data_IF_856152208488
#
_entry.id   IF_856152208488
#
_cell.length_a   1.000
_cell.length_b   1.000
_cell.length_c   1.000
_cell.angle_alpha   90.00
_cell.angle_beta   90.00
_cell.angle_gamma   90.00
#
_symmetry.space_group_name_H-M   'P 1'
#
loop_
_entity.id
_entity.type
_entity.pdbx_description
1 polymer ?
#
# COMPACT_ATOMS: atom_id res chain seq x y z
N UNK A 1 15.77 -0.40 -6.62
CA UNK A 1 15.63 -1.77 -7.26
C UNK A 1 14.42 -2.26 -6.34
N UNK A 2 13.15 -2.00 -6.64
CA UNK A 2 11.72 -2.59 -6.29
C UNK A 2 12.36 -4.35 -6.37
N UNK A 3 11.29 -4.79 -5.60
CA UNK A 3 11.21 -6.13 -4.90
C UNK A 3 9.79 -6.84 -5.18
N UNK A 4 10.18 -7.70 -5.52
CA UNK A 4 8.68 -8.39 -5.26
C UNK A 4 8.64 -9.69 -4.44
N UNK A 5 7.66 -10.17 -3.31
CA UNK A 5 7.52 -11.27 -2.46
C UNK A 5 7.04 -12.03 -3.30
N UNK A 6 5.42 -11.94 -4.08
CA UNK A 6 4.41 -12.55 -4.67
C UNK A 6 3.99 -11.85 -5.43
N UNK A 7 3.82 -12.85 -6.63
CA UNK A 7 2.59 -12.57 -7.82
C UNK A 7 1.47 -13.38 -8.24
N UNK A 8 0.20 -12.91 -7.76
CA UNK A 8 -0.74 -14.34 -8.56
C UNK A 8 -0.88 -14.08 -9.98
N UNK A 9 -0.44 -14.51 -11.32
CA UNK A 9 0.05 -13.87 -12.59
C UNK A 9 -1.91 -13.50 -13.14
N UNK A 10 -1.55 -12.29 -13.67
CA UNK A 10 -2.83 -12.21 -14.50
C UNK A 10 -3.16 -12.85 -15.82
N UNK A 11 -4.26 -13.48 -16.05
CA UNK A 11 -4.44 -14.11 -17.35
C UNK A 11 -4.38 -13.23 -18.10
N UNK A 12 -3.60 -13.75 -19.30
CA UNK A 12 -3.08 -13.26 -20.60
C UNK A 12 -4.47 -12.28 -21.32
N UNK A 13 -5.61 -12.26 -21.10
CA UNK A 13 -6.61 -11.36 -21.88
C UNK A 13 -7.62 -10.93 -21.15
N UNK A 14 -7.01 -10.25 -20.60
CA UNK A 14 -8.40 -9.72 -19.42
C UNK A 14 -8.09 -8.14 -19.55
N UNK A 15 -9.21 -7.33 -19.38
CA UNK A 15 -8.94 -5.51 -19.46
C UNK A 15 -8.27 -5.13 -18.36
N UNK A 16 -7.54 -4.20 -18.84
CA UNK A 16 -7.08 -3.63 -17.15
C UNK A 16 -8.25 -2.98 -16.29
N UNK A 17 -7.82 -3.89 -14.97
CA UNK A 17 -8.68 -3.52 -13.76
C UNK A 17 -8.30 -2.64 -13.06
N UNK A 18 -8.99 -1.67 -11.74
CA UNK A 18 -8.84 -1.19 -11.45
C UNK A 18 -7.86 -1.79 -9.79
N UNK A 19 -7.09 -1.40 -9.14
CA UNK A 19 -6.33 -1.53 -7.77
C UNK A 19 -6.75 -0.53 -6.96
N UNK A 20 -6.75 -1.17 -5.71
CA UNK A 20 -6.54 -0.41 -4.06
C UNK A 20 -4.45 -1.29 -4.44
N UNK A 21 -3.54 0.17 -4.19
CA UNK A 21 -2.73 -0.23 -3.33
C UNK A 21 -3.00 0.54 -2.10
N UNK A 22 -2.25 -0.63 -1.01
CA UNK A 22 -1.79 -0.30 0.70
C UNK A 22 -0.42 -0.51 0.82
N UNK A 23 -0.52 0.64 1.61
CA UNK A 23 0.68 0.43 2.45
C UNK A 23 0.60 -0.43 3.83
N UNK A 24 2.03 -1.14 3.86
CA UNK A 24 2.32 -1.98 4.76
C UNK A 24 2.17 -2.15 6.43
N UNK A 25 2.52 -1.03 7.15
CA UNK A 25 2.97 -0.79 8.22
C UNK A 25 2.03 0.69 8.83
N UNK A 26 1.30 0.36 9.48
CA UNK A 26 0.33 1.45 9.79
C UNK A 26 -0.88 1.76 9.26
N UNK A 27 -1.12 0.61 8.26
CA UNK A 27 -2.04 0.79 6.97
C UNK A 27 -3.00 -1.01 7.21
N UNK A 28 -2.46 -1.71 6.70
CA UNK A 28 -2.82 -3.05 6.86
C UNK A 28 -2.51 -3.69 8.09
N UNK A 29 -1.12 -3.79 8.54
CA UNK A 29 -0.64 -4.01 9.50
C UNK A 29 -0.25 -3.12 10.73
N UNK A 30 -0.45 -3.63 12.31
CA UNK A 30 -0.47 -2.29 13.11
C UNK A 30 1.35 -1.85 13.21
N UNK A 31 1.21 -0.05 13.20
CA UNK A 31 2.88 0.20 13.27
C UNK A 31 3.15 -0.14 14.68
N UNK A 32 4.32 -0.76 14.41
CA UNK A 32 5.30 -1.59 15.42
C UNK A 32 6.54 -0.63 15.62
N UNK A 33 6.77 0.50 15.07
CA UNK A 33 8.54 0.00 14.37
C UNK A 33 8.50 -0.50 12.80
N UNK A 34 10.01 -0.74 12.95
CA UNK A 34 10.52 -2.02 12.62
C UNK A 34 9.82 -3.28 12.75
N UNK A 35 9.27 -3.91 11.55
CA UNK A 35 8.74 -5.52 12.04
C UNK A 35 10.27 -5.99 11.36
N UNK A 36 10.90 -6.85 12.27
CA UNK A 36 11.95 -7.77 12.11
C UNK A 36 12.20 -8.98 11.58
N UNK A 37 10.78 -9.38 12.39
CA UNK A 37 10.38 -11.33 12.47
C UNK A 37 8.38 -11.41 12.34
N UNK A 38 8.75 -12.43 12.43
CA UNK A 38 6.83 -12.48 11.99
C UNK A 38 6.18 -12.76 12.96
N UNK A 39 6.56 -12.72 14.22
CA UNK A 39 5.88 -12.74 15.18
C UNK A 39 5.32 -11.58 15.88
N UNK A 40 5.99 -10.46 15.65
CA UNK A 40 5.87 -8.78 15.87
C UNK A 40 4.54 -8.37 14.85
N UNK A 41 4.28 -9.54 13.32
CA UNK A 41 3.23 -8.95 12.79
C UNK A 41 1.87 -9.16 13.60
N UNK A 42 1.06 -8.03 13.08
CA UNK A 42 -0.53 -8.01 13.65
C UNK A 42 -1.12 -7.32 12.53
N UNK A 43 -2.15 -8.26 12.12
CA UNK A 43 -2.95 -7.11 10.95
C UNK A 43 -3.58 -6.33 11.89
N UNK A 44 -4.16 -4.97 11.14
CA UNK A 44 -4.83 -3.78 11.50
C UNK A 44 -6.63 -4.02 11.52
N UNK A 45 -6.95 -3.61 12.33
CA UNK A 45 -8.64 -3.86 13.01
C UNK A 45 -9.06 -3.47 11.45
N UNK A 46 -10.04 -4.64 10.91
CA UNK A 46 -10.55 -4.61 10.13
C UNK A 46 -9.90 -4.16 8.55
N UNK A 47 -8.94 -4.85 8.72
CA UNK A 47 -7.79 -5.11 7.32
C UNK A 47 -8.70 -6.23 6.33
N UNK A 48 -8.89 -7.29 7.17
CA UNK A 48 -9.76 -8.14 6.33
C UNK A 48 -10.73 -7.70 5.57
N UNK A 49 -11.91 -7.40 6.53
CA UNK A 49 -13.18 -6.64 6.15
C UNK A 49 -12.63 -5.88 4.83
N UNK A 50 -11.44 -5.18 4.86
CA UNK A 50 -11.40 -3.94 4.23
C UNK A 50 -10.65 -4.94 2.16
N UNK A 51 -10.06 -6.01 2.54
CA UNK A 51 -9.60 -6.17 1.11
C UNK A 51 -10.46 -7.37 0.78
N UNK A 52 -11.60 -8.06 1.88
CA UNK A 52 -12.72 -8.97 1.09
C UNK A 52 -13.86 -8.01 0.30
N UNK A 53 -14.11 -6.97 0.73
CA UNK A 53 -15.14 -5.71 0.24
C UNK A 53 -14.41 -4.95 -0.89
N UNK A 54 -12.90 -4.53 -0.57
CA UNK A 54 -12.54 -4.55 -2.50
C UNK A 54 -12.15 -4.84 -3.26
N UNK A 55 -12.01 -6.61 -3.11
CA UNK A 55 -11.65 -7.55 -4.26
C UNK A 55 -13.64 -7.81 -4.55
N UNK A 56 -14.21 -8.23 -3.61
CA UNK A 56 -15.79 -8.10 -4.02
C UNK A 56 -16.73 -6.69 -5.10
N UNK A 57 -15.92 -5.94 -5.03
CA UNK A 57 -15.88 -4.60 -6.11
C UNK A 57 -15.02 -4.59 -7.12
N UNK A 58 -13.98 -5.60 -7.26
CA UNK A 58 -13.47 -5.97 -8.74
C UNK A 58 -12.08 -5.34 -8.61
N UNK A 59 -11.73 -5.07 -7.41
CA UNK A 59 -10.33 -4.21 -7.50
C UNK A 59 -9.54 -5.48 -7.24
N UNK A 60 -7.94 -5.63 -7.66
CA UNK A 60 -6.83 -5.83 -7.49
C UNK A 60 -6.17 -5.42 -5.90
N UNK A 61 -6.03 -6.07 -5.58
CA UNK A 61 -5.31 -5.44 -3.76
C UNK A 61 -3.96 -5.82 -4.39
N UNK A 62 -2.95 -5.01 -3.92
CA UNK A 62 -1.66 -5.09 -3.89
C UNK A 62 -1.17 -3.68 -2.75
N UNK A 63 -0.23 -4.93 -2.03
CA UNK A 63 0.38 -3.91 -0.50
C UNK A 63 2.13 -3.28 -2.07
N UNK A 64 1.92 -2.63 -1.04
CA UNK A 64 3.50 -1.37 -2.19
C UNK A 64 3.75 -0.57 -0.55
N UNK A 65 5.31 -0.93 0.27
CA UNK A 65 5.73 -1.04 1.21
C UNK A 65 7.42 -0.33 1.34
N UNK A 66 7.66 0.59 1.68
CA UNK A 66 9.41 1.11 1.69
C UNK A 66 9.78 0.40 3.14
N UNK A 67 10.92 -0.61 3.03
CA UNK A 67 11.66 -1.40 3.99
C UNK A 67 12.92 -1.09 4.27
N UNK A 68 13.00 -0.24 4.52
CA UNK A 68 14.34 0.52 5.31
C UNK A 68 15.55 -0.32 5.64
N UNK A 69 14.96 -0.97 6.73
CA UNK A 69 15.44 -2.00 7.90
C UNK A 69 16.23 -2.99 7.10
N UNK A 70 16.34 -3.29 5.74
CA UNK A 70 17.14 -3.86 4.73
C UNK A 70 18.24 -3.08 4.63
N UNK A 71 18.16 -1.83 3.94
CA UNK A 71 19.10 -0.97 3.78
C UNK A 71 19.71 -0.36 4.77
N UNK A 72 19.09 -0.35 6.18
CA UNK A 72 20.14 0.03 6.98
C UNK A 72 21.15 -0.90 8.29
N UNK A 73 20.66 -2.69 7.01
CA UNK A 73 21.23 -3.74 7.92
C UNK A 73 20.68 -4.33 8.90
N UNK A 74 19.70 -4.04 9.54
CA UNK A 74 18.91 -4.44 10.66
C UNK A 74 17.74 -6.01 10.08
N UNK A 75 17.79 -5.88 8.68
CA UNK A 75 17.37 -7.26 8.62
C UNK A 75 17.68 -7.39 7.13
N UNK A 76 17.74 -9.04 6.69
CA UNK A 76 17.69 -9.93 5.50
C UNK A 76 16.51 -9.42 4.90
N UNK A 77 16.53 -9.74 3.56
CA UNK A 77 15.54 -9.78 2.45
C UNK A 77 14.68 -11.16 3.08
N UNK A 78 15.49 -12.16 3.15
CA UNK A 78 15.21 -13.66 3.40
C UNK A 78 14.39 -13.59 4.87
N UNK A 79 14.82 -12.78 5.78
CA UNK A 79 13.66 -12.40 7.10
C UNK A 79 12.46 -11.92 6.57
N UNK A 80 13.12 -10.62 5.53
CA UNK A 80 11.47 -9.39 5.33
C UNK A 80 10.70 -11.20 4.31
N UNK A 81 10.94 -11.58 3.89
CA UNK A 81 10.41 -12.84 3.34
C UNK A 81 9.72 -13.48 4.18
N UNK A 82 9.99 -13.95 5.12
CA UNK A 82 9.05 -14.75 6.10
C UNK A 82 7.93 -13.80 6.60
N UNK A 83 8.52 -12.19 6.97
CA UNK A 83 7.58 -11.35 8.05
C UNK A 83 6.42 -11.65 6.43
N UNK A 84 6.20 -11.56 5.10
CA UNK A 84 5.36 -11.58 4.12
C UNK A 84 4.67 -12.82 4.17
N UNK A 85 5.30 -14.13 4.16
CA UNK A 85 4.79 -14.94 4.44
C UNK A 85 3.97 -15.32 5.63
N UNK A 86 4.18 -14.38 6.97
CA UNK A 86 3.15 -14.78 8.21
C UNK A 86 2.09 -13.79 7.48
N UNK A 87 2.00 -12.68 6.81
CA UNK A 87 1.17 -11.71 6.69
C UNK A 87 0.03 -12.61 5.67
N UNK A 88 0.73 -13.37 4.58
CA UNK A 88 -0.28 -13.62 3.81
C UNK A 88 -1.35 -14.94 4.36
N UNK A 89 -0.44 -15.58 5.46
CA UNK A 89 -0.52 -16.68 6.41
C UNK A 89 -2.42 -16.49 7.35
N UNK A 90 -1.83 -14.79 7.52
CA UNK A 90 -2.58 -14.33 8.17
C UNK A 90 -4.48 -14.01 7.47
N UNK A 91 -4.15 -13.59 6.53
CA UNK A 91 -5.18 -12.84 5.24
C UNK A 91 -5.64 -14.62 4.73
N UNK A 92 -4.95 -15.27 4.28
CA UNK A 92 -5.28 -16.60 3.63
C UNK A 92 -6.31 -17.23 4.80
N UNK A 93 -5.84 -17.32 5.99
CA UNK A 93 -6.80 -17.84 7.23
C UNK A 93 -8.25 -17.18 7.21
N UNK A 94 -8.17 -16.09 6.83
CA UNK A 94 -9.31 -14.99 6.73
C UNK A 94 -9.99 -14.64 5.63
N UNK A 95 -9.64 -15.82 4.56
CA UNK A 95 -9.82 -15.62 2.98
C UNK A 95 -9.87 -13.88 2.25
N UNK A 96 -9.30 -13.59 2.80
CA UNK A 96 -8.54 -11.80 2.44
C UNK A 96 -7.36 -12.07 1.72
N UNK A 97 -7.61 -12.28 0.20
CA UNK A 97 -6.52 -12.60 -0.64
C UNK A 97 -6.29 -11.35 -1.01
N UNK A 98 -4.72 -11.03 -1.27
CA UNK A 98 -3.96 -10.01 -2.03
C UNK A 98 -2.95 -10.79 -3.51
N UNK A 99 -3.19 -9.86 -4.34
CA UNK A 99 -2.35 -9.93 -5.65
C UNK A 99 -1.11 -9.72 -5.73
N UNK A 100 -0.17 -9.02 -4.84
CA UNK A 100 1.25 -8.83 -4.88
C UNK A 100 1.64 -8.44 -3.52
N UNK A 101 2.79 -8.51 -3.17
CA UNK A 101 3.84 -7.68 -2.68
C UNK A 101 4.56 -7.00 -2.93
N UNK A 102 4.78 -5.76 -3.29
CA UNK A 102 6.10 -5.18 -3.97
C UNK A 102 6.53 -4.11 -2.49
N UNK A 103 8.09 -4.42 -2.84
CA UNK A 103 8.76 -3.25 -1.69
C UNK A 103 10.23 -2.80 -2.41
N UNK A 104 10.41 -1.66 -1.32
CA UNK A 104 11.27 -0.90 -1.63
C UNK A 104 12.54 -0.70 -0.71
N UNK A 105 13.99 -1.89 -0.26
CA UNK A 105 14.77 -2.11 0.46
C UNK A 105 15.62 -0.64 0.52
N UNK A 106 15.44 0.70 0.34
CA UNK A 106 16.27 1.28 0.16
C UNK A 106 16.15 2.45 1.34
N UNK A 107 17.26 2.92 2.23
CA UNK A 107 16.52 3.84 3.33
C UNK A 107 16.84 5.24 2.30
N UNK A 108 16.43 6.43 3.12
CA UNK A 108 15.91 7.51 2.99
C UNK A 108 17.48 8.52 3.19
N UNK A 109 17.74 8.97 2.21
CA UNK A 109 18.60 10.64 2.57
C UNK A 109 18.43 11.43 3.10
N UNK A 110 17.24 11.84 3.28
CA UNK A 110 16.65 12.78 3.30
C UNK A 110 15.61 12.55 4.56
N UNK A 111 15.32 13.69 5.53
CA UNK A 111 14.04 13.38 6.66
C UNK A 111 12.94 13.81 5.89
N UNK A 112 12.50 14.99 5.01
CA UNK A 112 11.70 14.68 4.57
C UNK A 112 10.65 14.26 3.53
N UNK A 113 9.83 13.22 3.59
CA UNK A 113 9.19 12.00 3.32
C UNK A 113 8.60 12.47 1.78
N UNK A 114 8.18 13.41 1.78
CA UNK A 114 7.53 14.43 0.52
C UNK A 114 8.36 14.14 -0.58
N UNK A 115 10.00 14.32 -0.67
CA UNK A 115 10.67 14.36 -1.71
C UNK A 115 11.23 12.98 -1.97
N UNK A 116 10.93 13.00 -3.37
CA UNK A 116 11.36 12.09 -4.43
C UNK A 116 12.92 12.00 -4.69
N UNK A 117 13.32 10.93 -4.01
CA UNK A 117 14.60 10.52 -3.70
C UNK A 117 14.92 9.39 -4.68
N UNK A 118 14.39 8.62 -5.03
CA UNK A 118 14.03 7.46 -6.25
C UNK A 118 12.94 7.01 -6.68
N UNK A 119 12.99 7.04 -7.67
CA UNK A 119 11.49 6.10 -8.08
C UNK A 119 11.01 5.18 -7.83
N UNK A 120 11.90 4.34 -7.29
CA UNK A 120 11.23 2.82 -6.84
C UNK A 120 11.10 3.19 -5.04
N UNK A 121 11.29 4.28 -4.38
CA UNK A 121 10.84 4.42 -2.85
C UNK A 121 9.80 5.49 -2.91
N UNK A 122 8.95 5.20 -2.22
CA UNK A 122 7.63 6.31 -2.06
C UNK A 122 8.84 7.45 -1.49
N UNK A 123 8.17 8.51 -1.54
CA UNK A 123 6.82 8.95 -2.94
C UNK A 123 7.44 8.86 -4.10
N UNK A 124 8.32 8.22 -4.90
CA UNK A 124 8.61 7.64 -6.14
C UNK A 124 7.43 6.96 -6.21
N UNK A 125 6.54 6.80 -7.43
CA UNK A 125 5.67 5.87 -7.90
C UNK A 125 6.25 4.48 -8.78
N UNK A 126 7.22 4.36 -8.49
CA UNK A 126 7.91 2.94 -9.29
C UNK A 126 7.33 1.53 -8.92
N UNK A 127 6.80 1.33 -7.54
CA UNK A 127 6.17 0.26 -7.45
C UNK A 127 5.18 0.38 -7.87
N UNK A 128 4.09 1.40 -7.61
CA UNK A 128 2.73 0.98 -8.66
C UNK A 128 2.85 0.57 -10.34
N UNK A 129 3.34 1.79 -10.34
CA UNK A 129 4.39 1.67 -12.30
C UNK A 129 4.36 0.18 -12.47
N UNK A 130 5.52 -0.60 -11.39
CA UNK A 130 5.63 -1.58 -11.81
C UNK A 130 4.46 -3.10 -11.49
N UNK A 131 3.73 -2.76 -10.77
CA UNK A 131 2.57 -3.35 -10.60
C UNK A 131 1.07 -3.66 -11.26
N UNK A 132 1.62 -2.01 -11.81
CA UNK A 132 0.50 -2.31 -13.21
C UNK A 132 0.93 -2.37 -14.62
N UNK A 133 1.87 -2.46 -14.52
CA UNK A 133 2.36 -3.08 -16.17
C UNK A 133 2.58 -4.86 -15.96
N UNK A 134 2.98 -5.35 -14.61
CA UNK A 134 2.77 -6.60 -14.42
C UNK A 134 1.61 -7.42 -14.44
N UNK A 135 0.64 -6.75 -13.77
CA UNK A 135 -0.89 -7.09 -13.42
C UNK A 135 -1.82 -6.99 -14.37
N UNK A 136 -1.37 -5.53 -15.32
CA UNK A 136 -2.39 -5.42 -16.48
C UNK A 136 -3.40 -3.93 -15.55
N UNK A 137 -2.90 -3.56 -14.77
CA UNK A 137 -3.51 -2.35 -14.03
C UNK A 137 -4.07 -1.40 -14.50
N UNK A 138 -5.21 -0.90 -14.40
CA UNK A 138 -5.74 1.03 -14.82
C UNK A 138 -5.51 1.44 -13.44
N UNK A 139 -4.39 2.40 -13.46
CA UNK A 139 -3.97 3.45 -12.47
C UNK A 139 -5.35 4.46 -12.46
N UNK A 140 -5.59 4.81 -13.79
CA UNK A 140 -6.13 6.12 -13.55
C UNK A 140 -7.98 5.82 -13.24
N UNK A 141 -7.95 4.32 -12.57
CA UNK A 141 -8.88 3.97 -11.70
C UNK A 141 -8.84 3.50 -10.80
N UNK A 142 -7.23 3.51 -10.35
CA UNK A 142 -6.84 2.94 -9.12
C UNK A 142 -6.58 4.11 -7.73
N UNK A 143 -6.31 3.39 -6.32
CA UNK A 143 -6.32 4.42 -5.62
C UNK A 143 -4.95 3.89 -4.64
N UNK A 144 -4.40 4.68 -4.19
CA UNK A 144 -3.34 4.68 -3.06
C UNK A 144 -3.94 4.69 -1.21
N UNK A 145 -4.08 3.79 -0.67
CA UNK A 145 -4.14 4.06 0.95
C UNK A 145 -3.09 3.74 1.72
N UNK A 146 -2.71 4.64 2.06
CA UNK A 146 -1.23 4.56 3.50
C UNK A 146 -1.42 5.62 4.49
N UNK A 147 -0.77 5.45 5.54
CA UNK A 147 -0.77 6.41 6.53
C UNK A 147 0.23 7.77 6.68
N UNK A 148 1.23 7.14 5.29
CA UNK A 148 2.20 8.75 5.35
C UNK A 148 1.60 9.61 4.11
N UNK A 149 2.37 10.83 4.40
CA UNK A 149 2.26 11.68 2.86
C UNK A 149 2.90 11.09 1.79
N UNK A 150 3.87 10.45 1.82
CA UNK A 150 5.06 9.25 0.95
C UNK A 150 3.93 8.67 0.09
N UNK A 151 3.24 7.79 1.05
CA UNK A 151 1.89 6.66 0.63
C UNK A 151 0.95 7.90 -0.64
N UNK A 152 0.41 9.02 0.17
CA UNK A 152 -0.13 9.52 -0.99
C UNK A 152 0.42 10.42 -2.08
N UNK A 153 1.43 11.19 -1.90
CA UNK A 153 2.04 11.24 -2.89
C UNK A 153 2.60 10.42 -4.16
N UNK A 154 2.93 9.09 -3.62
CA UNK A 154 2.81 8.15 -4.72
C UNK A 154 1.58 7.77 -5.35
N UNK A 155 0.52 7.29 -5.16
CA UNK A 155 -0.73 7.23 -5.75
C UNK A 155 -0.90 8.27 -6.84
N UNK A 156 -0.45 9.78 -6.39
CA UNK A 156 -0.68 11.04 -7.15
C UNK A 156 0.70 11.15 -8.33
N UNK A 157 1.83 10.91 -7.53
CA UNK A 157 2.79 10.47 -8.63
C UNK A 157 2.90 9.84 -9.65
N UNK A 158 1.82 8.44 -9.23
CA UNK A 158 1.63 7.05 -10.36
C UNK A 158 0.56 7.81 -11.45
N UNK A 159 -0.25 8.36 -11.13
CA UNK A 159 -1.42 8.88 -11.74
C UNK A 159 -2.83 7.91 -11.78
N UNK A 160 -2.45 7.47 -10.00
CA UNK A 160 -4.01 7.52 -9.37
C UNK A 160 -5.04 8.16 -9.41
N UNK A 161 -6.18 7.30 -9.57
CA UNK A 161 -7.63 8.07 -9.39
C UNK A 161 -7.93 9.26 -7.98
N UNK A 162 -7.18 8.20 -6.65
CA UNK A 162 -7.23 9.11 -5.88
C UNK A 162 -6.18 8.43 -4.75
N UNK A 163 -5.92 9.14 -3.48
CA UNK A 163 -5.71 8.74 -2.52
C UNK A 163 -5.72 8.99 -0.99
N UNK A 164 -5.80 8.18 -0.11
CA UNK A 164 -6.37 8.08 1.34
C UNK A 164 -5.40 8.09 2.30
N UNK A 165 -4.99 9.11 3.16
CA UNK A 165 -4.75 8.89 4.35
C UNK A 165 -5.36 8.71 5.57
N UNK A 166 -4.74 7.27 6.15
CA UNK A 166 -5.37 6.39 7.46
C UNK A 166 -4.53 7.19 8.47
N UNK A 167 -5.04 7.21 9.85
CA UNK A 167 -4.58 8.05 10.86
C UNK A 167 -3.81 6.72 12.03
N UNK A 168 -3.74 5.23 11.54
CA UNK A 168 -3.81 4.60 12.14
C UNK A 168 -1.98 4.05 12.09
N UNK A 169 -1.23 5.09 11.79
CA UNK A 169 0.28 4.88 11.86
C UNK A 169 0.60 5.93 12.89
N UNK A 170 1.84 6.05 13.24
CA UNK A 170 2.46 6.64 14.36
C UNK A 170 3.03 8.49 13.96
N UNK A 171 2.30 8.97 12.78
CA UNK A 171 3.13 10.12 12.74
C UNK A 171 2.67 11.55 13.35
N UNK A 172 3.42 12.23 14.08
CA UNK A 172 3.24 13.67 14.89
C UNK A 172 1.94 14.11 14.08
N UNK A 173 1.28 14.88 14.92
CA UNK A 173 0.34 15.82 13.57
C UNK A 173 1.22 17.22 13.26
N UNK A 174 2.29 17.52 12.95
CA UNK A 174 2.95 18.36 12.74
C UNK A 174 4.46 17.80 11.48
N UNK A 175 3.69 17.21 10.38
CA UNK A 175 3.98 17.44 9.18
C UNK A 175 3.51 18.66 8.65
N UNK A 176 3.93 19.41 7.87
CA UNK A 176 3.59 21.39 7.23
C UNK A 176 2.58 20.67 6.40
N UNK A 177 1.64 21.40 6.37
CA UNK A 177 0.41 21.64 5.62
C UNK A 177 1.29 22.03 4.20
N UNK A 178 1.63 21.04 3.29
CA UNK A 178 1.64 21.34 2.40
C UNK A 178 0.15 21.66 1.67
N UNK A 179 0.11 22.92 0.89
CA UNK A 179 -1.27 22.84 0.41
C UNK A 179 -2.04 21.97 -0.43
N UNK A 180 -2.06 20.62 -0.08
CA UNK A 180 -2.88 19.96 -0.07
C UNK A 180 -3.88 19.67 0.42
N UNK A 181 -4.75 20.82 0.75
CA UNK A 181 -5.97 20.77 1.09
C UNK A 181 -7.02 20.11 1.16
N UNK A 182 -6.96 18.98 0.04
CA UNK A 182 -7.63 18.14 -1.09
C UNK A 182 -7.76 16.67 -0.43
N UNK A 183 -6.40 16.47 0.24
CA UNK A 183 -6.17 15.16 1.00
C UNK A 183 -7.18 14.74 1.72
N UNK A 184 -7.86 13.05 1.80
CA UNK A 184 -9.12 13.13 2.40
C UNK A 184 -8.13 12.12 3.37
N UNK A 185 -8.09 12.64 4.64
CA UNK A 185 -7.21 11.69 5.90
C UNK A 185 -9.18 11.46 6.63
N UNK A 186 -8.59 9.83 6.67
CA UNK A 186 -9.46 8.78 7.70
C UNK A 186 -8.97 8.20 8.98
N UNK A 187 -9.68 7.42 9.93
CA UNK A 187 -9.66 7.08 10.66
C UNK A 187 -8.63 6.10 10.67
N UNK A 188 -9.27 5.43 9.94
CA UNK A 188 -8.52 3.55 9.64
C UNK A 188 -9.13 3.24 8.07
N UNK A 189 -8.69 1.88 8.11
CA UNK A 189 -8.79 1.60 6.37
C UNK A 189 -9.96 1.20 6.40
N UNK A 190 -11.14 0.81 7.02
CA UNK A 190 -12.08 0.50 6.80
C UNK A 190 -13.23 1.91 6.57
N UNK A 191 -12.78 2.96 6.93
CA UNK A 191 -13.14 4.32 6.49
C UNK A 191 -12.99 4.73 4.89
N UNK A 192 -11.28 4.26 5.04
CA UNK A 192 -10.59 4.06 3.80
C UNK A 192 -11.30 3.80 2.51
N UNK A 193 -11.74 2.43 2.64
CA UNK A 193 -12.69 1.66 1.57
C UNK A 193 -13.66 1.67 1.21
N UNK A 194 -14.78 2.75 2.04
CA UNK A 194 -15.93 3.71 2.29
C UNK A 194 -15.56 4.90 1.34
N UNK A 195 -14.89 5.31 1.21
CA UNK A 195 -13.96 6.50 0.27
C UNK A 195 -14.34 5.62 -1.06
N UNK A 196 -13.15 4.59 -1.17
CA UNK A 196 -13.27 4.45 -2.54
C UNK A 196 -14.30 3.61 -2.89
N UNK A 197 -15.15 2.99 -2.56
CA UNK A 197 -16.60 2.03 -2.84
C UNK A 197 -17.83 3.26 -2.98
N UNK A 198 -17.46 4.33 -2.05
CA UNK A 198 -18.32 5.30 -2.58
C UNK A 198 -17.89 5.93 -3.78
N UNK A 199 -17.43 6.57 -3.97
CA UNK A 199 -16.65 7.49 -5.28
C UNK A 199 -17.15 6.28 -6.52
N UNK A 200 -17.11 4.61 -6.43
CA UNK A 200 -16.86 4.04 -7.91
C UNK A 200 -18.49 3.79 -7.38
N UNK A 201 -19.74 4.12 -6.46
CA UNK A 201 -20.99 3.55 -6.65
C UNK A 201 -21.78 5.71 -7.54
N UNK A 202 -20.97 6.17 -7.44
CA UNK A 202 -21.58 7.86 -8.21
C UNK A 202 -21.13 7.58 -9.67
N UNK A 203 -20.39 6.76 -10.41
CA UNK A 203 -20.50 6.49 -11.76
C UNK A 203 -21.42 5.32 -12.49
N UNK A 204 -22.09 4.72 -11.97
CA UNK A 204 -22.83 3.90 -12.53
C UNK A 204 -24.48 4.28 -12.04
N UNK A 205 -24.73 5.44 -12.06
CA UNK A 205 -26.07 5.98 -12.43
C UNK A 205 -26.23 7.08 -13.50
#
# INVERSE_FOLDING_TARGET
MIRRSILIPAPSHMEARPAVFLDRDGTLTRYAGFVLEPSQLRLESGSVESIVRLRAAGFAVVVVTNQSAIGRGMMTEAQLADVHRELLWQLDAADALIDAIYYCPECPTESNETVVESNDRKPGPGMLLQAADELHLDLAQSWMIGDRMSDVLAGINAGCRGSVRVRTGLEPPSAPATSASDIETVENIVAATDVVLGECGHQAA
#
